data_IF_758096500081
#
_entry.id   IF_758096500081
#
_cell.length_a   1.000
_cell.length_b   1.000
_cell.length_c   1.000
_cell.angle_alpha   90.00
_cell.angle_beta   90.00
_cell.angle_gamma   90.00
#
_symmetry.space_group_name_H-M   'P 1'
#
loop_
_entity.id
_entity.type
_entity.pdbx_description
1 polymer ?
#
# COMPACT_ATOMS: atom_id res chain seq x y z
N UNK A 1 -1.79 11.67 12.59
CA UNK A 1 -2.30 10.55 11.36
C UNK A 1 -2.03 11.35 10.41
N UNK A 2 -1.41 10.59 9.44
CA UNK A 2 -0.65 10.84 8.28
C UNK A 2 -1.71 9.71 6.70
N UNK A 3 -2.73 10.72 5.75
CA UNK A 3 -3.21 10.10 4.82
C UNK A 3 -2.61 10.04 3.29
N UNK A 4 -2.45 8.64 2.96
CA UNK A 4 -1.86 8.69 1.67
C UNK A 4 -2.88 7.97 0.79
N UNK A 5 -3.24 8.99 0.28
CA UNK A 5 -4.32 7.70 -1.03
C UNK A 5 -3.11 7.28 -2.02
N UNK A 6 -3.22 5.53 -2.84
CA UNK A 6 -2.54 4.89 -3.25
C UNK A 6 -3.71 4.32 -3.88
N UNK A 7 -3.00 3.67 -5.68
CA UNK A 7 -3.33 3.06 -6.47
C UNK A 7 -3.13 1.61 -6.89
N UNK A 8 -3.62 0.61 -7.47
CA UNK A 8 -3.08 -0.57 -7.24
C UNK A 8 -1.57 -0.94 -8.01
N UNK A 9 -0.33 -1.72 -7.35
CA UNK A 9 0.71 -1.06 -8.04
C UNK A 9 1.65 -0.18 -7.75
N UNK A 10 1.22 0.59 -6.81
CA UNK A 10 2.05 1.76 -6.05
C UNK A 10 2.11 1.30 -4.26
N UNK A 11 3.30 1.91 -4.18
CA UNK A 11 4.27 1.57 -2.84
C UNK A 11 3.98 2.88 -1.54
N UNK A 12 4.22 2.70 -0.60
CA UNK A 12 4.59 3.86 0.43
C UNK A 12 6.02 2.73 1.63
N UNK A 13 6.36 3.54 1.23
CA UNK A 13 7.80 3.69 2.21
C UNK A 13 7.72 3.75 3.46
N UNK A 14 8.09 3.17 4.81
CA UNK A 14 7.72 3.52 5.99
C UNK A 14 9.07 3.49 6.72
N UNK A 15 9.97 4.35 7.00
CA UNK A 15 11.49 4.43 7.70
C UNK A 15 11.98 3.94 6.38
N UNK A 16 13.03 3.31 6.91
CA UNK A 16 14.51 3.23 5.98
C UNK A 16 14.24 1.62 4.79
N UNK A 17 13.51 0.70 5.83
CA UNK A 17 13.62 -0.80 5.36
C UNK A 17 12.03 -1.42 5.28
N UNK A 18 11.15 -0.62 5.23
CA UNK A 18 9.62 -1.55 5.10
C UNK A 18 9.09 -0.63 3.58
N UNK A 19 8.43 -1.34 2.66
CA UNK A 19 7.89 -0.88 1.76
C UNK A 19 6.39 -1.82 1.26
N UNK A 20 5.70 -0.94 1.79
CA UNK A 20 4.13 -1.60 1.62
C UNK A 20 3.88 -1.04 0.06
N UNK A 21 3.05 -2.54 -0.39
CA UNK A 21 2.69 -2.51 -1.98
C UNK A 21 1.33 -2.53 -2.26
N UNK A 22 0.83 -1.77 -2.70
CA UNK A 22 -1.12 -2.17 -3.36
C UNK A 22 -1.02 -3.29 -4.09
N UNK A 23 -1.00 -4.84 -3.84
CA UNK A 23 -0.88 -6.03 -4.45
C UNK A 23 -2.06 -5.90 -5.39
N UNK A 24 -3.16 -6.07 -4.93
CA UNK A 24 -4.68 -5.58 -5.87
C UNK A 24 -6.03 -5.22 -4.46
N UNK A 25 -6.69 -4.44 -5.48
CA UNK A 25 -7.81 -4.17 -5.08
C UNK A 25 -9.61 -4.86 -5.46
N UNK A 26 -10.18 -5.33 -5.00
CA UNK A 26 -10.93 -6.18 -5.05
C UNK A 26 -12.45 -5.48 -4.31
N UNK A 27 -13.37 -4.91 -4.68
CA UNK A 27 -14.35 -4.58 -3.76
C UNK A 27 -13.76 -3.72 -2.69
N UNK A 28 -13.98 -3.54 -1.24
CA UNK A 28 -14.09 -3.34 -0.07
C UNK A 28 -12.82 -4.00 0.07
N UNK A 29 -11.95 -4.83 -0.17
CA UNK A 29 -11.04 -6.04 0.34
C UNK A 29 -9.11 -4.91 -0.35
N UNK A 30 -8.48 -4.85 0.05
CA UNK A 30 -7.10 -4.76 -0.23
C UNK A 30 -6.36 -5.93 0.13
N UNK A 31 -5.63 -6.26 -0.61
CA UNK A 31 -3.80 -7.07 -0.89
C UNK A 31 -3.04 -6.10 -0.30
N UNK A 32 -2.51 -6.51 0.74
CA UNK A 32 -1.00 -5.63 0.54
C UNK A 32 0.15 -6.60 0.44
N UNK A 33 1.72 -6.07 -0.36
CA UNK A 33 2.64 -6.83 0.04
C UNK A 33 3.54 -5.94 0.82
N UNK A 34 4.35 -6.73 2.16
CA UNK A 34 5.31 -5.94 2.40
C UNK A 34 7.16 -6.51 2.35
#
# INVERSE_FOLDING_TARGET
MLVLSRHRDESIIIGDNVVVTIVDIRGDKVRLGI
#
